data_IF_740645568282
#
_entry.id   IF_740645568282
#
_cell.length_a   1.000
_cell.length_b   1.000
_cell.length_c   1.000
_cell.angle_alpha   90.00
_cell.angle_beta   90.00
_cell.angle_gamma   90.00
#
_symmetry.space_group_name_H-M   'P 1'
#
loop_
_entity.id
_entity.type
_entity.pdbx_description
1 polymer ?
#
# COMPACT_ATOMS: atom_id res chain seq x y z
N UNK A 1 -19.56 10.96 9.05
CA UNK A 1 -18.08 11.54 8.08
C UNK A 1 -17.47 10.88 7.46
N UNK A 2 -16.64 9.49 8.30
CA UNK A 2 -15.79 8.81 8.08
C UNK A 2 -16.22 8.10 7.42
N UNK A 3 -17.66 7.11 7.66
CA UNK A 3 -18.24 5.74 6.52
C UNK A 3 -18.25 6.60 5.35
N UNK A 4 -18.20 7.29 4.66
CA UNK A 4 -18.34 7.61 3.88
C UNK A 4 -17.35 7.39 2.68
N UNK A 5 -15.72 8.24 3.63
CA UNK A 5 -14.61 7.86 2.64
C UNK A 5 -14.09 5.92 2.73
N UNK A 6 -14.60 5.70 4.03
CA UNK A 6 -14.25 4.19 4.16
C UNK A 6 -14.60 3.51 2.78
N UNK A 7 -16.60 3.66 2.42
CA UNK A 7 -17.07 2.94 1.58
C UNK A 7 -16.40 3.19 0.16
N UNK A 8 -15.48 4.70 0.10
CA UNK A 8 -14.86 4.84 -1.33
C UNK A 8 -14.05 4.39 -1.48
N UNK A 9 -13.09 3.68 -0.54
CA UNK A 9 -12.04 3.33 -0.15
C UNK A 9 -12.23 1.63 -0.62
N UNK A 10 -13.13 1.17 -0.12
CA UNK A 10 -13.39 0.05 -0.05
C UNK A 10 -14.05 -0.35 -1.27
N UNK A 11 -15.05 0.38 -2.19
CA UNK A 11 -15.24 0.28 -3.34
C UNK A 11 -14.19 0.12 -4.64
N UNK A 12 -12.91 0.12 -3.98
CA UNK A 12 -11.65 -0.12 -5.04
C UNK A 12 -10.83 -1.32 -4.81
N UNK A 13 -11.26 -1.66 -3.41
CA UNK A 13 -10.59 -3.31 -3.07
C UNK A 13 -11.74 -4.33 -3.51
N UNK A 14 -10.77 -5.18 -4.16
CA UNK A 14 -11.52 -6.29 -4.89
C UNK A 14 -10.68 -7.40 -4.52
N UNK A 15 -11.68 -8.38 -4.44
CA UNK A 15 -11.24 -10.04 -3.79
C UNK A 15 -10.88 -10.88 -4.90
N UNK A 16 -9.73 -11.98 -4.79
CA UNK A 16 -9.16 -13.07 -5.38
C UNK A 16 -9.46 -13.80 -4.57
N UNK A 17 -8.75 -14.99 -5.10
CA UNK A 17 -9.04 -16.55 -4.20
C UNK A 17 -8.06 -16.53 -2.96
N UNK A 18 -6.96 -15.78 -3.11
CA UNK A 18 -6.14 -15.98 -2.27
C UNK A 18 -5.54 -14.02 -1.62
N UNK A 19 -6.38 -13.43 -1.96
CA UNK A 19 -5.70 -11.95 -1.81
C UNK A 19 -6.70 -10.75 -1.49
N UNK A 20 -6.72 -9.71 -1.39
CA UNK A 20 -7.14 -8.36 -1.95
C UNK A 20 -6.38 -7.57 -2.43
N UNK A 21 -6.80 -7.08 -3.63
CA UNK A 21 -6.28 -5.53 -4.32
C UNK A 21 -6.98 -4.35 -4.16
N UNK A 22 -5.89 -3.39 -4.01
CA UNK A 22 -6.63 -1.99 -3.48
C UNK A 22 -6.09 -1.66 -4.91
N UNK A 23 -7.29 -1.04 -5.59
CA UNK A 23 -6.93 -0.56 -7.20
C UNK A 23 -7.05 1.49 -7.32
N UNK A 24 -5.44 1.11 -7.33
CA UNK A 24 -4.88 3.06 -7.10
C UNK A 24 -5.63 3.55 -8.72
N UNK A 25 -5.49 2.81 -9.59
CA UNK A 25 -6.68 2.73 -11.05
C UNK A 25 -7.28 2.05 -11.18
N UNK A 26 -8.72 2.55 -11.20
CA UNK A 26 -9.87 1.94 -11.54
C UNK A 26 -9.73 0.85 -12.47
N UNK A 27 -9.88 -0.05 -12.97
CA UNK A 27 -9.85 -0.95 -13.94
C UNK A 27 -9.07 -0.80 -14.93
N UNK A 28 -7.92 -0.62 -14.49
CA UNK A 28 -6.47 -0.49 -15.11
C UNK A 28 -6.32 -1.44 -16.33
N UNK A 29 -7.09 -2.45 -16.27
CA UNK A 29 -7.18 -3.73 -17.39
C UNK A 29 -7.76 -3.35 -18.58
N UNK A 30 -8.75 -2.54 -18.23
CA UNK A 30 -9.39 -1.80 -19.66
C UNK A 30 -9.01 -0.67 -20.05
N UNK A 31 -7.66 -0.02 -18.72
CA UNK A 31 -7.36 1.39 -19.69
C UNK A 31 -5.56 1.29 -20.09
N UNK A 32 -4.95 0.23 -20.01
CA UNK A 32 -4.08 0.22 -19.99
C UNK A 32 -3.64 -1.10 -21.09
N UNK A 33 -2.96 -1.26 -21.96
CA UNK A 33 -2.72 -2.27 -23.10
C UNK A 33 -1.10 -2.82 -22.19
N UNK A 34 -0.84 -3.90 -21.42
CA UNK A 34 0.02 -4.49 -21.05
C UNK A 34 0.04 -6.14 -21.23
N UNK A 35 1.08 -6.95 -21.40
CA UNK A 35 0.91 -8.21 -21.42
C UNK A 35 1.19 -8.85 -19.68
N UNK A 36 1.92 -8.02 -18.77
CA UNK A 36 2.33 -8.50 -17.46
C UNK A 36 2.31 -7.32 -16.88
N UNK A 37 2.04 -7.75 -15.26
CA UNK A 37 2.64 -6.51 -14.06
C UNK A 37 3.18 -7.52 -13.37
N UNK A 38 4.34 -6.68 -13.18
CA UNK A 38 5.43 -6.86 -11.81
C UNK A 38 4.86 -6.27 -11.02
N UNK A 39 5.02 -7.36 -9.52
CA UNK A 39 4.04 -7.41 -8.65
C UNK A 39 5.23 -7.17 -6.70
N UNK A 40 5.79 -6.07 -6.78
CA UNK A 40 7.01 -5.64 -6.31
C UNK A 40 6.20 -5.90 -4.29
N UNK A 41 7.32 -6.87 -3.57
CA UNK A 41 6.93 -6.62 -2.33
C UNK A 41 7.50 -5.51 -1.83
N UNK A 42 6.62 -4.95 -0.97
CA UNK A 42 7.30 -3.72 -0.28
C UNK A 42 6.63 -3.77 1.22
N UNK A 43 7.13 -3.62 1.99
CA UNK A 43 6.70 -4.10 3.73
C UNK A 43 6.20 -5.67 3.55
N UNK A 44 4.53 -5.13 3.96
CA UNK A 44 4.11 -6.32 4.34
C UNK A 44 3.17 -6.33 3.24
N UNK A 45 2.79 -6.10 2.43
CA UNK A 45 2.13 -5.64 1.08
C UNK A 45 3.06 -6.22 -0.36
N UNK A 46 2.36 -5.70 -1.57
CA UNK A 46 2.76 -5.97 -2.71
C UNK A 46 2.43 -4.51 -3.45
N UNK A 47 3.02 -3.90 -3.96
CA UNK A 47 3.46 -3.20 -5.33
C UNK A 47 2.95 -3.38 -6.79
N UNK A 48 1.73 -3.28 -6.84
CA UNK A 48 1.95 -3.82 -8.60
C UNK A 48 1.66 -3.13 -9.62
N UNK A 49 3.03 -3.15 -10.47
CA UNK A 49 2.98 -2.15 -11.67
C UNK A 49 3.18 -2.69 -12.93
N UNK A 50 3.14 -1.97 -13.70
CA UNK A 50 2.52 -1.89 -14.99
C UNK A 50 3.54 -0.86 -16.10
N UNK A 51 4.24 -1.71 -16.76
CA UNK A 51 5.27 -1.19 -17.70
C UNK A 51 4.46 -0.47 -18.27
N UNK A 52 4.43 1.01 -19.22
CA UNK A 52 3.71 1.59 -19.80
C UNK A 52 4.79 2.43 -20.68
N UNK A 53 5.46 2.34 -21.95
CA UNK A 53 6.50 2.46 -22.66
C UNK A 53 8.22 1.96 -21.53
N UNK A 54 8.70 3.13 -21.43
CA UNK A 54 9.90 3.05 -20.45
C UNK A 54 9.89 3.22 -19.02
N UNK A 55 8.32 3.97 -18.88
CA UNK A 55 8.32 3.65 -17.36
C UNK A 55 7.41 2.61 -16.78
N UNK A 56 7.35 2.53 -15.56
CA UNK A 56 6.49 1.75 -14.44
C UNK A 56 5.15 2.92 -13.86
N UNK A 57 4.60 2.24 -13.86
CA UNK A 57 3.09 2.54 -12.77
C UNK A 57 2.66 2.38 -12.10
N UNK A 58 2.09 2.28 -11.10
CA UNK A 58 1.53 1.65 -9.81
C UNK A 58 0.34 1.87 -10.19
N UNK A 59 -0.32 0.64 -10.23
CA UNK A 59 -1.78 0.52 -10.82
C UNK A 59 -2.67 -0.12 -9.50
N UNK A 60 -1.96 -1.14 -8.49
CA UNK A 60 -2.99 -1.33 -7.38
C UNK A 60 -1.76 -1.90 -6.13
N UNK A 61 -2.58 -2.25 -4.94
CA UNK A 61 -1.51 -2.69 -3.89
C UNK A 61 -2.17 -4.18 -3.50
N UNK A 62 -1.31 -5.19 -3.51
CA UNK A 62 -1.73 -6.25 -3.13
C UNK A 62 -1.52 -6.78 -1.72
N UNK A 63 -2.88 -7.53 -0.95
CA UNK A 63 -2.57 -8.12 0.39
C UNK A 63 -2.65 -9.09 0.47
N UNK A 64 -2.12 -10.02 1.26
CA UNK A 64 -2.77 -11.90 0.85
C UNK A 64 -3.87 -11.77 2.06
N UNK A 65 -4.69 -12.89 1.79
CA UNK A 65 -6.12 -12.67 2.84
C UNK A 65 -5.56 -13.71 4.00
N UNK A 66 -4.90 -14.24 4.18
CA UNK A 66 -4.18 -14.72 5.40
C UNK A 66 -3.74 -13.71 6.56
N UNK A 67 -3.10 -12.59 6.21
CA UNK A 67 -2.42 -11.33 7.27
C UNK A 67 -3.55 -10.36 6.83
N UNK A 68 -4.66 -10.10 5.79
CA UNK A 68 -4.81 -8.92 5.61
C UNK A 68 -6.79 -8.98 5.93
N UNK A 69 -7.50 -8.46 6.48
CA UNK A 69 -8.99 -8.26 6.47
C UNK A 69 -9.41 -7.09 5.38
N UNK A 70 -10.13 -6.47 5.02
CA UNK A 70 -10.63 -5.22 3.85
C UNK A 70 -10.37 -4.10 5.03
N UNK A 71 -10.79 -4.09 6.78
CA UNK A 71 -10.98 -3.09 7.65
C UNK A 71 -9.70 -2.61 7.63
N UNK A 72 -8.60 -3.77 7.78
CA UNK A 72 -7.38 -3.16 8.05
C UNK A 72 -6.73 -2.57 6.99
N UNK A 73 -6.72 -3.07 5.21
CA UNK A 73 -6.61 -2.20 4.38
C UNK A 73 -7.24 -1.04 4.01
N UNK A 74 -8.49 -0.79 4.45
CA UNK A 74 -9.10 0.70 4.46
C UNK A 74 -7.79 1.58 5.33
N UNK A 75 -8.24 0.76 6.76
CA UNK A 75 -7.33 1.92 7.41
C UNK A 75 -5.60 1.83 7.03
N UNK A 76 -5.27 0.73 6.53
CA UNK A 76 -3.53 1.25 5.98
C UNK A 76 -3.77 2.22 4.77
N UNK A 77 -4.65 2.31 3.89
CA UNK A 77 -4.81 3.27 2.76
C UNK A 77 -5.18 4.75 3.37
N UNK A 78 -5.62 4.92 4.68
CA UNK A 78 -5.52 6.16 5.11
C UNK A 78 -4.53 6.59 5.57
N UNK A 79 -3.64 5.89 6.66
CA UNK A 79 -2.64 5.60 7.17
C UNK A 79 -0.56 5.85 5.84
N UNK A 80 -1.03 5.56 5.01
CA UNK A 80 0.19 4.38 4.11
C UNK A 80 -0.33 5.14 2.89
N UNK A 81 0.70 4.91 1.98
CA UNK A 81 1.46 5.07 0.88
C UNK A 81 2.48 4.84 0.15
N UNK A 82 1.64 4.15 -0.94
CA UNK A 82 3.32 3.21 -2.03
C UNK A 82 3.46 4.49 -3.35
N UNK A 83 4.89 4.82 -3.88
CA UNK A 83 4.65 5.80 -4.81
C UNK A 83 5.96 4.99 -5.80
N UNK A 84 5.78 5.31 -7.10
CA UNK A 84 7.18 4.65 -8.02
C UNK A 84 7.57 6.00 -8.74
N UNK A 85 9.18 6.08 -9.20
CA UNK A 85 9.65 7.10 -9.82
C UNK A 85 10.89 6.55 -10.31
N UNK A 86 10.69 7.63 -11.84
CA UNK A 86 11.46 6.95 -12.64
C UNK A 86 12.75 6.67 -12.54
N UNK A 87 13.93 6.16 -13.14
CA UNK A 87 15.29 6.27 -12.66
C UNK A 87 15.70 7.40 -12.96
N UNK A 88 16.31 8.00 -11.66
CA UNK A 88 16.88 9.21 -11.60
C UNK A 88 17.59 9.12 -10.86
N UNK A 89 19.14 10.20 -11.07
CA UNK A 89 20.38 10.37 -9.78
C UNK A 89 19.95 11.41 -8.85
N UNK A 90 19.20 12.14 -9.05
CA UNK A 90 18.75 13.11 -8.46
C UNK A 90 18.14 12.61 -7.30
N UNK A 91 17.45 13.75 -5.69
CA UNK A 91 16.92 13.99 -4.91
C UNK A 91 15.74 13.61 -5.16
N UNK A 92 14.74 12.54 -4.19
CA UNK A 92 13.54 12.54 -4.98
C UNK A 92 12.62 12.90 -3.31
N UNK A 93 12.01 13.43 -3.95
CA UNK A 93 11.14 14.77 -2.68
C UNK A 93 9.53 13.82 -2.68
N UNK A 94 9.75 13.27 -1.59
CA UNK A 94 8.02 12.97 -0.83
C UNK A 94 7.21 13.50 0.02
N UNK A 95 6.32 14.61 -0.59
CA UNK A 95 5.62 15.66 0.12
C UNK A 95 4.44 14.50 1.08
N UNK A 96 3.93 15.08 1.73
CA UNK A 96 2.72 15.00 2.73
C UNK A 96 3.10 13.24 3.20
N UNK A 97 4.53 13.25 3.54
CA UNK A 97 4.83 12.18 4.15
C UNK A 97 5.22 12.39 5.63
N UNK A 98 5.06 11.40 6.42
CA UNK A 98 5.76 11.62 8.16
C UNK A 98 7.18 10.94 8.28
N UNK A 99 6.87 9.48 7.45
CA UNK A 99 8.25 9.00 7.59
C UNK A 99 8.22 7.72 6.51
N UNK A 100 9.25 7.34 5.84
CA UNK A 100 9.12 6.33 5.11
C UNK A 100 9.78 4.86 5.68
N UNK A 101 8.99 3.88 5.43
CA UNK A 101 8.80 2.54 5.80
C UNK A 101 9.90 1.64 4.83
N UNK A 102 9.92 1.55 4.11
CA UNK A 102 10.32 1.05 2.99
C UNK A 102 10.84 1.62 1.86
N UNK A 103 11.85 1.71 1.37
CA UNK A 103 12.38 2.26 -0.07
C UNK A 103 13.40 1.15 -0.86
N UNK A 104 12.88 0.57 -2.03
CA UNK A 104 13.72 -0.12 -2.89
C UNK A 104 14.03 0.46 -4.42
N UNK A 105 14.80 -0.10 -5.39
CA UNK A 105 14.77 0.22 -6.36
C UNK A 105 14.22 -1.31 -7.12
N UNK A 106 13.77 -1.34 -8.08
CA UNK A 106 13.26 -2.20 -9.12
C UNK A 106 13.79 -1.62 -10.56
N UNK A 107 14.36 -2.24 -11.08
CA UNK A 107 14.92 -1.76 -12.56
C UNK A 107 15.53 -0.71 -12.81
N UNK A 108 16.06 0.04 -11.56
CA UNK A 108 16.11 1.52 -11.55
C UNK A 108 15.50 2.58 -11.22
N UNK A 109 14.23 1.96 -10.84
CA UNK A 109 12.66 2.82 -10.96
C UNK A 109 12.80 2.62 -9.14
N UNK A 110 12.63 3.82 -8.31
CA UNK A 110 12.50 3.87 -6.70
C UNK A 110 11.01 3.22 -6.62
N UNK A 111 10.71 2.44 -5.44
CA UNK A 111 9.33 2.46 -5.48
C UNK A 111 9.67 2.37 -3.93
N UNK A 112 8.78 3.04 -3.38
CA UNK A 112 8.30 3.84 -2.16
C UNK A 112 6.97 3.77 -1.69
N UNK A 113 7.34 2.96 0.06
CA UNK A 113 6.22 3.32 0.98
C UNK A 113 6.39 3.72 2.15
N UNK A 114 5.61 4.77 2.49
CA UNK A 114 5.95 5.83 3.51
C UNK A 114 4.30 6.12 3.94
N UNK A 115 4.60 6.48 5.00
CA UNK A 115 3.56 6.63 6.22
C UNK A 115 3.03 8.18 5.55
N UNK A 116 1.77 8.37 5.60
CA UNK A 116 0.96 9.97 4.95
C UNK A 116 1.16 10.95 6.26
N UNK A 117 1.90 12.14 6.28
CA UNK A 117 1.62 13.16 7.09
C UNK A 117 1.83 14.37 6.49
N UNK A 118 2.56 15.14 7.44
CA UNK A 118 2.42 16.78 6.86
C UNK A 118 3.54 17.22 6.18
N UNK A 119 5.23 16.40 6.41
CA UNK A 119 6.62 16.92 6.17
C UNK A 119 6.59 16.53 4.58
N UNK A 120 7.74 16.64 4.04
CA UNK A 120 8.71 16.50 2.98
C UNK A 120 9.52 15.71 3.09
N UNK A 121 9.93 14.44 2.34
CA UNK A 121 11.16 13.48 3.23
C UNK A 121 11.56 13.86 2.09
N UNK A 122 13.53 14.10 1.48
CA UNK A 122 14.12 13.77 0.41
C UNK A 122 14.66 12.35 0.82
N UNK A 123 15.27 11.57 -0.43
CA UNK A 123 15.78 10.83 -0.60
C UNK A 123 16.70 10.51 -1.62
N UNK A 124 17.69 9.81 -1.45
CA UNK A 124 19.10 9.92 -2.62
C UNK A 124 18.67 8.42 -2.97
N UNK A 125 18.01 8.32 -4.13
CA UNK A 125 18.29 7.02 -5.02
C UNK A 125 19.23 6.51 -5.10
N UNK A 126 20.21 6.87 -5.07
CA UNK A 126 21.74 5.90 -5.19
C UNK A 126 21.84 5.10 -3.33
N UNK A 127 21.42 5.42 -3.00
CA UNK A 127 21.56 4.42 -1.66
C UNK A 127 20.51 3.54 -1.75
N UNK A 128 19.44 3.07 -2.10
CA UNK A 128 18.42 2.52 -2.56
C UNK A 128 19.18 1.05 -2.81
N UNK A 129 18.72 0.37 -2.05
CA UNK A 129 19.11 -1.47 -2.85
C UNK A 129 17.84 -1.85 -4.15
N UNK A 130 18.41 -2.83 -5.37
CA UNK A 130 18.37 -3.24 -6.26
C UNK A 130 17.62 -4.40 -5.90
N UNK A 131 16.39 -4.58 -6.16
CA UNK A 131 16.33 -5.85 -5.83
C UNK A 131 15.21 -6.56 -7.27
N UNK A 132 15.69 -6.50 -8.57
CA UNK A 132 15.31 -6.84 -9.37
C UNK A 132 15.76 -8.65 -9.62
N UNK A 133 17.39 -8.77 -8.92
CA UNK A 133 17.23 -10.06 -9.43
C UNK A 133 16.85 -11.32 -8.21
N UNK A 134 16.52 -10.66 -6.65
CA UNK A 134 15.68 -11.50 -5.89
C UNK A 134 14.73 -11.28 -5.63
N UNK A 135 13.95 -10.34 -6.88
CA UNK A 135 12.90 -10.40 -6.62
C UNK A 135 11.93 -11.70 -7.30
N UNK A 136 10.80 -12.17 -6.65
CA UNK A 136 10.19 -13.51 -6.98
C UNK A 136 9.11 -12.54 -7.65
N UNK A 137 8.31 -13.24 -9.15
CA UNK A 137 7.64 -12.28 -9.73
C UNK A 137 6.15 -13.40 -9.84
N UNK A 138 5.33 -12.39 -9.37
CA UNK A 138 3.67 -12.72 -9.21
C UNK A 138 3.17 -12.70 -10.87
N UNK A 139 3.15 -13.81 -11.38
CA UNK A 139 2.36 -13.66 -12.58
C UNK A 139 0.54 -13.88 -12.64
N UNK A 140 0.03 -12.84 -12.46
CA UNK A 140 -1.58 -12.59 -12.69
C UNK A 140 -1.70 -12.21 -14.09
N UNK A 141 -2.32 -12.44 -14.54
CA UNK A 141 -3.28 -12.54 -15.84
C UNK A 141 -4.68 -12.67 -15.36
N UNK A 142 -5.42 -11.09 -14.57
CA UNK A 142 -6.12 -10.80 -14.45
C UNK A 142 -7.53 -11.07 -15.44
N UNK A 143 -8.14 -12.47 -15.61
CA UNK A 143 -9.69 -12.21 -15.93
C UNK A 143 -10.72 -11.88 -15.21
N UNK A 144 -10.70 -10.71 -14.83
CA UNK A 144 -11.52 -9.89 -14.14
C UNK A 144 -12.98 -10.20 -14.19
N UNK A 145 -13.55 -11.21 -15.33
CA UNK A 145 -15.16 -11.59 -15.14
C UNK A 145 -15.15 -12.90 -13.66
N UNK A 146 -14.09 -13.08 -12.79
CA UNK A 146 -14.27 -13.73 -11.95
C UNK A 146 -14.58 -12.92 -10.77
N UNK A 147 -13.82 -11.58 -10.79
CA UNK A 147 -13.84 -10.48 -9.51
C UNK A 147 -15.44 -10.52 -8.72
N UNK A 148 -15.44 -10.70 -7.60
CA UNK A 148 -16.25 -10.28 -7.21
C UNK A 148 -16.47 -8.72 -6.31
N UNK A 149 -17.84 -8.13 -5.98
CA UNK A 149 -17.15 -6.70 -5.41
C UNK A 149 -17.50 -7.40 -3.81
N UNK A 150 -16.75 -6.48 -2.93
CA UNK A 150 -16.63 -6.92 -1.82
C UNK A 150 -17.66 -6.06 -1.38
N UNK A 151 -18.55 -6.77 -0.24
CA UNK A 151 -19.51 -5.75 0.85
C UNK A 151 -18.61 -5.54 2.01
N UNK A 152 -19.35 -4.49 2.42
CA UNK A 152 -18.44 -3.88 4.11
C UNK A 152 -19.69 -4.81 5.09
N UNK A 153 -19.57 -5.72 5.82
CA UNK A 153 -20.49 -6.16 6.11
C UNK A 153 -20.28 -5.57 7.82
N UNK A 154 -21.93 -4.54 8.25
CA UNK A 154 -22.35 -4.07 8.85
C UNK A 154 -22.31 -4.68 10.18
N UNK A 155 -22.03 -5.71 10.30
CA UNK A 155 -22.35 -6.62 11.28
C UNK A 155 -21.78 -7.51 12.04
N UNK A 156 -19.97 -7.03 11.79
CA UNK A 156 -19.03 -7.60 13.14
C UNK A 156 -19.39 -6.73 14.51
N UNK A 157 -19.51 -7.20 15.58
CA UNK A 157 -19.26 -6.59 16.86
C UNK A 157 -18.14 -6.33 16.94
N UNK A 158 -17.31 -4.91 17.63
CA UNK A 158 -15.96 -4.95 17.91
C UNK A 158 -15.87 -6.21 18.94
N UNK A 159 -14.35 -6.71 18.92
CA UNK A 159 -14.04 -7.19 19.41
C UNK A 159 -13.90 -6.79 20.82
N UNK A 160 -14.45 -7.92 22.13
CA UNK A 160 -14.65 -7.42 23.38
C UNK A 160 -13.29 -6.58 23.81
N UNK A 161 -13.15 -5.51 24.10
CA UNK A 161 -11.45 -4.96 24.71
C UNK A 161 -11.24 -6.55 26.14
N UNK A 162 -11.96 -7.02 26.46
CA UNK A 162 -11.45 -8.96 27.53
C UNK A 162 -10.82 -9.52 26.87
N UNK A 163 -10.79 -9.65 25.21
CA UNK A 163 -10.50 -10.41 24.26
C UNK A 163 -8.77 -9.96 23.82
N UNK A 164 -8.54 -8.51 24.01
CA UNK A 164 -6.87 -8.10 23.25
C UNK A 164 -5.68 -7.75 24.42
N UNK A 165 -6.49 -8.22 26.07
CA UNK A 165 -5.47 -8.29 27.14
C UNK A 165 -3.88 -8.86 26.77
N UNK A 166 -3.68 -9.78 25.98
CA UNK A 166 -2.69 -10.66 25.55
C UNK A 166 -1.57 -9.57 24.38
N UNK A 167 -2.10 -8.72 24.04
CA UNK A 167 -1.03 -8.09 23.24
C UNK A 167 -0.47 -5.99 23.90
N UNK A 168 0.66 -6.77 24.43
CA UNK A 168 1.34 -5.53 24.91
C UNK A 168 2.31 -4.87 23.48
N UNK A 169 1.00 -3.71 23.37
CA UNK A 169 2.43 -2.98 22.20
C UNK A 169 2.50 -1.49 23.42
N UNK A 170 3.78 -1.20 22.79
CA UNK A 170 4.37 -0.09 23.11
C UNK A 170 3.60 1.08 22.78
N UNK A 171 3.22 1.17 24.41
CA UNK A 171 2.49 2.52 24.03
C UNK A 171 3.47 3.42 23.80
N UNK A 172 3.04 4.66 22.50
CA UNK A 172 4.01 5.53 22.48
C UNK A 172 4.23 6.75 23.70
N UNK A 173 5.33 6.97 23.80
CA UNK A 173 5.96 7.85 25.43
C UNK A 173 4.79 9.25 25.20
N UNK A 174 4.11 8.91 26.68
CA UNK A 174 3.14 10.19 26.84
C UNK A 174 4.48 11.15 27.01
N UNK A 175 3.79 12.66 26.10
CA UNK A 175 4.59 13.61 26.02
C UNK A 175 3.80 14.44 27.63
N UNK A 176 5.50 14.39 28.42
CA UNK A 176 5.09 15.42 30.25
C UNK A 176 4.80 16.66 29.13
N UNK A 177 3.63 17.35 29.36
CA UNK A 177 2.98 17.95 29.75
C UNK A 177 3.61 18.52 31.17
N UNK A 178 4.20 19.76 31.31
CA UNK A 178 5.07 20.44 32.19
C UNK A 178 3.74 21.36 32.42
N UNK A 179 3.92 21.46 34.34
CA UNK A 179 3.42 22.32 34.83
C UNK A 179 3.80 23.71 34.80
N UNK A 180 2.84 24.13 34.52
CA UNK A 180 2.86 25.86 34.36
C UNK A 180 2.19 26.16 35.22
N UNK A 181 2.28 26.78 36.72
CA UNK A 181 1.87 27.52 37.39
C UNK A 181 0.24 28.28 37.56
#
# INVERSE_FOLDING_TARGET
MNDYKNKKIAERIRKDPDSYEYCIIPNYEDQLIFTRAECIQIGDCYANLIKNGDHYVLVSVLFHEEDWSIQAIVDWVKHFGVTVHPPTTSVIEITQAEDIYEAVKFRGHAVIMYARGTKTISLDPNELEEITERYQRFERINNTAWAEPVELDETYPYPDPDDMLDRVYPYPPEDDDLDVE
#
